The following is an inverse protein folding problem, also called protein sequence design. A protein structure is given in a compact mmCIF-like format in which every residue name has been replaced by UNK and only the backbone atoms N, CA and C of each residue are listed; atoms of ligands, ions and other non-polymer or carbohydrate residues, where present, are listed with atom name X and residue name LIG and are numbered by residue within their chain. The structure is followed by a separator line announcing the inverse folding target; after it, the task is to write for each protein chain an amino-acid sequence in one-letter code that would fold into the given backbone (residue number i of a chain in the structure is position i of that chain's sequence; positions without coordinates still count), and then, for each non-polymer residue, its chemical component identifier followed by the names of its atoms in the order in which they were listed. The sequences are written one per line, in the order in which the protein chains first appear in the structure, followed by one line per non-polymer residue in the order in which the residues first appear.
data_IF_771770218455
#
_entry.id   IF_771770218455
#
_cell.length_a   1.000
_cell.length_b   1.000
_cell.length_c   1.000
_cell.angle_alpha   90.00
_cell.angle_beta   90.00
_cell.angle_gamma   90.00
#
_symmetry.space_group_name_H-M   'P 1'
#
loop_
_entity.id
_entity.type
_entity.pdbx_description
1 polymer ?
#
# COMPACT_ATOMS: atom_id res chain seq x y z
N UNK A 1 51.74 -12.38 17.10
CA UNK A 1 50.94 -11.95 18.28
C UNK A 1 49.70 -11.41 17.63
N UNK A 2 48.53 -12.30 16.78
CA UNK A 2 47.60 -11.77 16.10
C UNK A 2 46.81 -12.13 17.22
N UNK A 3 45.77 -11.07 17.02
CA UNK A 3 43.98 -10.92 17.87
C UNK A 3 43.38 -11.44 16.92
N UNK A 4 42.20 -12.46 17.33
CA UNK A 4 40.96 -13.02 16.58
C UNK A 4 40.14 -11.96 16.58
N UNK A 5 39.51 -12.53 15.47
CA UNK A 5 38.56 -11.58 14.88
C UNK A 5 37.07 -11.55 15.75
N UNK A 6 36.30 -11.02 15.68
CA UNK A 6 34.68 -10.92 15.44
C UNK A 6 34.10 -9.95 14.60
N UNK A 7 34.17 -10.34 13.67
CA UNK A 7 33.05 -9.48 12.51
C UNK A 7 31.84 -9.89 12.96
N UNK A 8 30.74 -8.63 13.56
CA UNK A 8 29.30 -8.69 13.95
C UNK A 8 28.31 -8.99 12.65
N UNK A 9 28.03 -9.66 12.34
CA UNK A 9 26.96 -10.35 11.42
C UNK A 9 25.90 -8.93 11.91
N UNK A 10 25.72 -7.94 11.30
CA UNK A 10 25.04 -7.18 10.99
C UNK A 10 23.91 -7.78 9.81
N UNK A 11 23.34 -8.92 10.39
CA UNK A 11 21.85 -9.09 9.55
C UNK A 11 20.92 -8.01 9.84
N UNK A 12 21.54 -7.11 8.62
CA UNK A 12 19.91 -6.36 8.18
C UNK A 12 18.74 -6.68 7.69
N UNK A 13 17.87 -7.03 8.72
CA UNK A 13 17.07 -7.57 8.04
C UNK A 13 16.31 -6.30 6.84
N UNK A 14 16.19 -6.61 5.53
CA UNK A 14 15.68 -5.71 4.57
C UNK A 14 14.38 -5.07 5.58
N UNK A 15 14.55 -3.36 4.64
CA UNK A 15 13.04 -2.83 5.86
C UNK A 15 12.01 -3.80 5.26
N UNK A 16 11.23 -3.42 6.33
CA UNK A 16 9.73 -3.84 6.37
C UNK A 16 8.61 -3.80 5.27
N UNK A 17 9.25 -3.90 3.72
CA UNK A 17 8.45 -3.88 2.57
C UNK A 17 7.30 -4.04 2.27
N UNK A 18 6.51 -3.16 2.71
CA UNK A 18 4.60 -3.83 2.14
C UNK A 18 5.13 -4.50 0.61
N UNK A 19 5.03 -5.92 1.03
CA UNK A 19 5.05 -6.56 -0.01
C UNK A 19 4.14 -8.28 -0.13
N UNK A 20 3.44 -8.03 0.24
CA UNK A 20 2.76 -9.12 1.13
C UNK A 20 1.72 -9.88 -0.34
N UNK A 21 1.55 -9.25 -1.71
CA UNK A 21 0.79 -9.63 -2.95
C UNK A 21 2.07 -10.53 -3.32
N UNK A 22 3.57 -10.05 -3.33
CA UNK A 22 4.56 -10.52 -4.08
C UNK A 22 5.17 -11.77 -3.28
N UNK A 23 5.04 -12.19 -1.98
CA UNK A 23 5.36 -12.89 -0.84
C UNK A 23 4.24 -13.98 -0.71
N UNK A 24 2.84 -13.69 -1.03
CA UNK A 24 1.90 -14.63 -1.12
C UNK A 24 1.93 -15.43 -2.77
N UNK A 25 1.94 -14.19 -3.99
CA UNK A 25 2.37 -15.77 -5.04
C UNK A 25 3.96 -15.82 -5.10
N UNK A 26 4.47 -15.83 -4.67
CA UNK A 26 6.06 -16.12 -4.48
C UNK A 26 5.82 -17.48 -3.71
N UNK A 27 4.93 -17.22 -2.48
CA UNK A 27 4.82 -18.60 -1.82
C UNK A 27 3.64 -19.66 -2.33
N UNK A 28 2.84 -19.88 -3.25
CA UNK A 28 1.54 -20.31 -3.90
C UNK A 28 2.60 -20.99 -5.18
N UNK A 29 3.76 -20.44 -5.79
CA UNK A 29 4.40 -20.85 -6.75
C UNK A 29 5.77 -22.20 -6.21
N UNK A 30 6.07 -22.05 -5.08
CA UNK A 30 6.75 -22.73 -4.36
C UNK A 30 6.05 -23.87 -4.07
N UNK A 31 4.63 -23.71 -3.32
CA UNK A 31 3.86 -24.87 -3.06
C UNK A 31 3.38 -25.52 -4.24
N UNK A 32 3.02 -25.33 -5.21
CA UNK A 32 3.00 -25.81 -6.65
C UNK A 32 3.85 -26.86 -6.84
N UNK A 33 5.11 -26.24 -7.24
CA UNK A 33 6.15 -27.15 -7.67
C UNK A 33 6.84 -27.80 -6.66
N UNK A 34 6.16 -27.64 -5.39
CA UNK A 34 7.03 -28.83 -4.28
C UNK A 34 5.89 -30.15 -4.16
N UNK A 35 4.55 -29.65 -4.65
CA UNK A 35 3.74 -30.99 -4.94
C UNK A 35 3.50 -31.24 -6.49
N UNK A 36 4.97 -31.52 -7.16
CA UNK A 36 5.00 -31.63 -8.73
C UNK A 36 3.93 -31.17 -9.76
N UNK A 37 3.65 -30.24 -9.51
CA UNK A 37 2.06 -29.98 -10.30
C UNK A 37 2.51 -28.31 -11.51
N UNK A 38 4.30 -28.39 -11.39
CA UNK A 38 4.83 -27.44 -12.23
C UNK A 38 4.66 -26.57 -13.40
N UNK A 39 4.02 -27.86 -14.30
CA UNK A 39 3.26 -27.56 -15.32
C UNK A 39 2.04 -26.86 -15.09
N UNK A 40 1.33 -27.06 -14.53
CA UNK A 40 -0.17 -26.58 -14.21
C UNK A 40 0.28 -24.77 -13.74
N UNK A 41 1.22 -24.51 -13.56
CA UNK A 41 1.17 -23.17 -13.61
C UNK A 41 0.53 -21.87 -14.33
N UNK A 42 0.87 -22.08 -15.52
CA UNK A 42 0.65 -21.14 -16.59
C UNK A 42 -0.94 -21.25 -16.96
N UNK A 43 -1.59 -22.03 -16.30
CA UNK A 43 -3.34 -22.30 -16.53
C UNK A 43 -3.82 -22.07 -15.68
N UNK A 44 -3.12 -22.27 -13.81
CA UNK A 44 -3.00 -22.07 -12.64
C UNK A 44 -3.63 -20.67 -12.42
N UNK A 45 -2.35 -19.86 -12.75
CA UNK A 45 -2.24 -18.42 -12.76
C UNK A 45 -3.79 -17.22 -13.11
N UNK A 46 -4.38 -17.65 -13.93
CA UNK A 46 -5.48 -16.49 -14.67
C UNK A 46 -6.60 -17.76 -14.06
N UNK A 47 -6.81 -18.89 -13.99
CA UNK A 47 -7.94 -19.55 -13.44
C UNK A 47 -8.32 -19.49 -12.25
N UNK A 48 -7.42 -19.50 -11.52
CA UNK A 48 -7.07 -19.36 -9.85
C UNK A 48 -6.49 -18.44 -9.36
N UNK A 49 -5.59 -18.14 -9.45
CA UNK A 49 -4.88 -16.90 -8.88
C UNK A 49 -5.21 -15.63 -9.03
N UNK A 50 -5.33 -15.41 -9.86
CA UNK A 50 -5.71 -13.41 -10.68
C UNK A 50 -6.85 -13.49 -9.65
N UNK A 51 -7.93 -14.50 -9.79
CA UNK A 51 -8.90 -14.37 -9.68
C UNK A 51 -9.32 -13.81 -7.99
N UNK A 52 -8.95 -14.61 -7.53
CA UNK A 52 -8.42 -14.33 -5.80
C UNK A 52 -7.60 -13.54 -5.05
N UNK A 53 -6.72 -13.05 -5.86
CA UNK A 53 -5.93 -12.10 -4.92
C UNK A 53 -6.37 -10.66 -5.49
N UNK A 54 -6.22 -9.71 -4.55
CA UNK A 54 -7.24 -8.48 -4.41
C UNK A 54 -5.62 -7.34 -4.12
N UNK A 55 -5.29 -6.81 -4.25
CA UNK A 55 -4.86 -5.00 -3.77
C UNK A 55 -5.53 -4.28 -3.60
N UNK A 56 -4.97 -3.24 -2.71
CA UNK A 56 -5.96 -2.03 -2.57
C UNK A 56 -4.69 -1.00 -1.98
N UNK A 57 -4.76 0.48 -3.34
CA UNK A 57 -3.66 1.34 -2.75
C UNK A 57 -4.45 2.80 -2.88
N UNK A 58 -3.77 3.79 -1.77
CA UNK A 58 -4.63 5.01 -1.77
C UNK A 58 -3.96 6.28 -2.97
N UNK A 59 -2.52 5.75 -2.94
CA UNK A 59 -1.58 6.60 -3.54
C UNK A 59 -1.27 6.29 -4.97
N UNK A 60 -0.98 6.54 -6.11
CA UNK A 60 -0.94 6.77 -7.70
C UNK A 60 0.70 6.01 -7.63
N UNK A 61 1.65 6.33 -7.44
CA UNK A 61 2.61 5.85 -7.22
C UNK A 61 3.13 4.17 -6.68
N UNK A 62 2.44 4.17 -5.37
CA UNK A 62 2.84 2.88 -4.91
C UNK A 62 1.61 1.70 -5.67
N UNK A 63 0.74 2.47 -6.23
CA UNK A 63 -0.16 1.33 -7.26
C UNK A 63 0.65 1.19 -8.63
N UNK A 64 1.16 1.95 -8.98
CA UNK A 64 1.93 2.12 -10.53
C UNK A 64 3.13 0.80 -10.14
N UNK A 65 3.68 0.99 -8.92
CA UNK A 65 5.21 0.43 -8.54
C UNK A 65 4.82 -1.41 -8.06
N UNK A 66 3.22 -1.33 -7.35
CA UNK A 66 2.88 -2.90 -7.13
C UNK A 66 2.06 -3.42 -8.01
N UNK A 67 1.62 -2.94 -9.45
CA UNK A 67 1.91 -3.65 -10.88
C UNK A 67 2.73 -4.13 -11.20
N UNK A 68 3.91 -3.07 -11.53
CA UNK A 68 4.78 -3.00 -11.77
C UNK A 68 5.52 -4.57 -11.11
N UNK A 69 5.53 -4.76 -10.25
CA UNK A 69 6.74 -5.55 -9.23
C UNK A 69 6.21 -6.60 -9.48
N UNK A 70 4.71 -6.76 -9.68
CA UNK A 70 3.59 -8.36 -9.47
C UNK A 70 3.99 -8.87 -10.95
N UNK A 71 3.51 -7.95 -11.99
CA UNK A 71 3.79 -8.11 -13.28
C UNK A 71 5.21 -9.00 -13.67
N UNK A 72 6.19 -8.26 -13.35
CA UNK A 72 7.27 -8.55 -13.28
C UNK A 72 7.71 -10.16 -12.49
N UNK A 73 7.12 -9.74 -11.28
CA UNK A 73 7.27 -11.22 -10.85
C UNK A 73 6.72 -12.61 -11.66
N UNK A 74 5.55 -12.34 -12.08
CA UNK A 74 4.72 -13.20 -12.97
C UNK A 74 5.34 -13.65 -13.83
N UNK A 75 6.32 -13.08 -14.75
CA UNK A 75 7.01 -12.77 -15.97
C UNK A 75 8.18 -14.03 -15.92
N UNK A 76 8.64 -13.02 -13.90
CA UNK A 76 10.01 -14.12 -13.85
C UNK A 76 9.74 -15.78 -13.43
N UNK A 77 8.09 -15.88 -13.19
CA UNK A 77 7.85 -17.24 -12.84
C UNK A 77 7.22 -17.94 -13.98
N UNK A 78 7.39 -17.52 -15.27
CA UNK A 78 7.01 -17.81 -16.66
C UNK A 78 5.76 -17.88 -16.41
N UNK A 79 5.24 -17.23 -16.17
CA UNK A 79 3.41 -16.56 -17.06
C UNK A 79 3.53 -15.08 -17.80
N UNK A 80 2.84 -15.45 -19.22
CA UNK A 80 2.57 -14.08 -19.91
C UNK A 80 1.22 -13.76 -19.95
N UNK A 81 1.01 -12.18 -19.65
CA UNK A 81 -0.30 -12.11 -20.11
C UNK A 81 -1.18 -12.36 -21.04
N UNK A 82 -2.51 -12.37 -21.06
CA UNK A 82 -3.18 -12.70 -22.22
C UNK A 82 -4.02 -10.91 -22.32
N UNK A 83 -4.39 -10.68 -23.39
CA UNK A 83 -5.18 -9.90 -23.81
C UNK A 83 -5.85 -9.17 -22.66
N UNK A 84 -7.20 -9.86 -22.54
CA UNK A 84 -8.23 -9.68 -21.11
C UNK A 84 -7.74 -9.74 -19.54
N UNK A 85 -6.19 -10.16 -19.53
CA UNK A 85 -6.07 -10.11 -17.77
C UNK A 85 -5.16 -9.13 -17.52
N UNK A 86 -5.59 -8.95 -16.51
CA UNK A 86 -5.01 -7.93 -15.21
C UNK A 86 -5.13 -8.50 -13.80
N UNK A 87 -4.18 -7.81 -13.39
CA UNK A 87 -3.87 -7.93 -11.70
C UNK A 87 -5.02 -6.68 -11.02
N UNK A 88 -5.32 -7.59 -10.32
CA UNK A 88 -6.93 -6.80 -9.69
C UNK A 88 -6.25 -5.72 -8.27
N UNK A 89 -5.16 -5.18 -8.50
CA UNK A 89 -4.72 -3.76 -7.60
C UNK A 89 -5.52 -2.91 -8.01
N UNK A 90 -6.27 -2.24 -7.12
CA UNK A 90 -7.28 -1.02 -7.35
C UNK A 90 -6.83 0.54 -6.37
N UNK A 91 -7.20 1.22 -7.22
CA UNK A 91 -6.45 2.80 -6.69
C UNK A 91 -7.97 3.13 -5.74
N UNK A 92 -7.95 2.98 -4.71
CA UNK A 92 -8.88 3.46 -4.04
C UNK A 92 -8.76 3.72 -2.68
N UNK A 93 -9.29 5.14 -1.68
CA UNK A 93 -9.36 5.54 -1.05
C UNK A 93 -9.81 4.70 -0.29
N UNK A 94 -9.40 3.75 0.84
CA UNK A 94 -9.95 2.66 1.50
C UNK A 94 -11.25 3.00 2.57
N UNK A 95 -11.50 3.96 2.64
CA UNK A 95 -12.35 4.56 3.64
C UNK A 95 -13.27 5.91 2.56
N UNK A 96 -13.22 6.34 1.77
CA UNK A 96 -13.95 7.22 0.97
C UNK A 96 -14.79 6.62 0.46
N UNK A 97 -16.24 7.39 0.14
CA UNK A 97 -17.44 7.42 -0.27
C UNK A 97 -17.00 8.11 -2.10
N UNK A 98 -17.43 7.28 -3.35
CA UNK A 98 -17.44 7.89 -4.34
C UNK A 98 -17.92 9.21 -4.65
N UNK A 99 -17.04 10.01 -5.19
CA UNK A 99 -17.65 11.62 -5.35
C UNK A 99 -18.68 12.02 -6.34
N UNK A 100 -19.92 12.06 -5.47
CA UNK A 100 -21.14 11.97 -7.06
C UNK A 100 -20.52 13.42 -7.17
N UNK A 101 -20.33 13.62 -8.70
CA UNK A 101 -20.55 14.21 -9.55
C UNK A 101 -19.32 15.84 -10.13
N UNK A 102 -18.15 15.59 -9.72
CA UNK A 102 -17.30 16.21 -10.70
C UNK A 102 -16.22 15.66 -11.61
N UNK A 103 -16.60 15.36 -12.93
CA UNK A 103 -15.49 14.63 -13.45
C UNK A 103 -15.14 15.76 -14.27
N UNK A 104 -14.40 16.47 -14.06
CA UNK A 104 -13.91 18.03 -15.10
C UNK A 104 -12.79 17.67 -15.88
N UNK A 105 -11.94 16.37 -15.17
CA UNK A 105 -9.96 16.07 -16.02
C UNK A 105 -10.92 14.51 -16.55
N UNK A 106 -9.57 14.64 -17.97
CA UNK A 106 -10.01 13.31 -18.40
C UNK A 106 -9.54 12.03 -17.98
N UNK A 107 -8.59 11.67 -16.81
CA UNK A 107 -8.42 10.51 -15.83
C UNK A 107 -9.19 10.16 -15.01
N UNK A 108 -10.65 11.28 -14.81
CA UNK A 108 -11.19 11.37 -13.46
C UNK A 108 -12.79 9.99 -13.68
N UNK A 109 -12.66 9.46 -14.67
CA UNK A 109 -13.62 8.17 -15.24
C UNK A 109 -12.84 7.08 -15.06
N UNK A 110 -11.79 7.00 -15.29
CA UNK A 110 -10.52 5.95 -14.39
C UNK A 110 -10.71 5.90 -13.17
N UNK A 111 -10.24 6.59 -12.44
CA UNK A 111 -10.33 6.68 -11.02
C UNK A 111 -11.62 6.12 -10.57
N UNK A 112 -12.87 6.39 -10.72
CA UNK A 112 -14.45 6.22 -10.58
C UNK A 112 -14.54 4.96 -10.85
N UNK A 113 -13.86 3.92 -11.98
CA UNK A 113 -14.32 3.12 -12.42
C UNK A 113 -13.04 1.98 -11.62
N UNK A 114 -11.88 2.24 -11.25
CA UNK A 114 -10.84 2.07 -10.07
C UNK A 114 -12.06 1.94 -8.48
N UNK A 115 -12.24 2.67 -7.91
CA UNK A 115 -13.35 2.92 -7.12
C UNK A 115 -14.37 2.30 -6.99
N UNK A 116 -15.54 1.97 -8.37
CA UNK A 116 -16.80 1.20 -8.53
C UNK A 116 -15.99 -0.61 -8.43
N UNK A 117 -14.97 -0.34 -9.00
CA UNK A 117 -14.31 -2.39 -8.60
C UNK A 117 -13.88 -2.68 -7.66
N UNK A 118 -13.31 -1.79 -6.80
CA UNK A 118 -12.65 -1.96 -5.51
C UNK A 118 -13.92 -2.44 -4.62
N UNK A 119 -14.86 -1.27 -4.70
CA UNK A 119 -16.23 -1.25 -3.99
C UNK A 119 -16.89 -2.73 -3.85
N UNK A 120 -17.10 -3.23 -5.31
CA UNK A 120 -17.42 -4.56 -5.27
C UNK A 120 -16.79 -5.73 -4.98
N UNK A 121 -15.68 -5.88 -5.18
CA UNK A 121 -14.88 -6.67 -3.83
C UNK A 121 -15.14 -6.41 -2.67
N UNK A 122 -14.79 -4.90 -1.82
CA UNK A 122 -14.92 -5.54 -0.88
C UNK A 122 -16.13 -5.53 0.15
N UNK A 123 -17.27 -5.08 -1.09
CA UNK A 123 -19.12 -5.75 -0.67
C UNK A 123 -18.93 -6.87 -0.71
N UNK A 124 -19.11 -7.23 -2.25
CA UNK A 124 -19.48 -8.74 -2.97
C UNK A 124 -19.23 -9.93 -3.01
N UNK A 125 -17.82 -9.57 -3.09
CA UNK A 125 -16.37 -10.77 -2.69
C UNK A 125 -16.63 -11.04 -1.60
N UNK A 126 -16.51 -12.72 -0.78
CA UNK A 126 -16.52 -13.21 0.37
C UNK A 126 -14.75 -13.64 0.23
N UNK A 127 -13.99 -12.43 0.88
CA UNK A 127 -12.50 -12.15 1.52
C UNK A 127 -12.75 -13.04 2.83
N UNK A 128 -11.82 -13.85 2.35
CA UNK A 128 -11.09 -15.07 3.38
C UNK A 128 -9.83 -14.35 4.36
N UNK A 129 -9.03 -13.49 4.15
CA UNK A 129 -7.80 -13.19 4.29
C UNK A 129 -7.83 -11.84 4.04
N UNK A 130 -7.25 -11.22 5.05
CA UNK A 130 -6.60 -9.40 5.01
C UNK A 130 -5.29 -9.41 5.35
N UNK A 131 -4.10 -9.48 4.65
CA UNK A 131 -2.64 -9.09 5.12
C UNK A 131 -2.35 -7.55 4.80
N UNK A 132 -1.82 -6.89 5.98
CA UNK A 132 -1.37 -5.35 5.38
C UNK A 132 -0.81 -5.06 6.74
N UNK A 133 0.01 -3.62 6.39
CA UNK A 133 0.74 -2.78 7.68
C UNK A 133 -0.63 -1.78 7.44
N UNK A 134 -1.46 -1.73 8.65
CA UNK A 134 -2.61 -1.16 8.62
C UNK A 134 -1.49 0.81 9.01
N UNK A 135 -2.04 1.75 8.44
CA UNK A 135 -1.43 2.96 9.09
C UNK A 135 -1.70 3.59 10.65
N UNK A 136 0.11 2.52 11.39
CA UNK A 136 -0.53 3.24 12.78
C UNK A 136 -0.64 4.60 13.29
N UNK A 137 -1.84 4.96 13.41
CA UNK A 137 -1.80 6.09 14.15
C UNK A 137 -1.74 6.58 15.38
N UNK A 138 -0.30 6.97 15.17
CA UNK A 138 0.12 7.70 16.42
C UNK A 138 -0.29 8.66 16.65
N UNK A 139 -1.12 9.29 18.00
CA UNK A 139 -1.12 10.83 18.27
C UNK A 139 -0.06 11.31 17.61
N UNK A 140 -0.06 12.47 16.40
CA UNK A 140 0.93 13.66 16.72
C UNK A 140 1.67 13.60 17.26
N UNK A 141 3.08 13.73 17.73
CA UNK A 141 4.29 13.77 18.79
C UNK A 141 4.25 15.31 18.70
N UNK A 142 3.67 15.96 17.85
CA UNK A 142 3.76 17.37 17.47
C UNK A 142 2.39 18.14 18.34
N UNK A 143 1.91 17.80 19.56
CA UNK A 143 1.42 18.41 20.62
C UNK A 143 2.17 19.53 21.33
N UNK A 144 2.84 20.37 20.30
CA UNK A 144 3.56 21.66 21.01
C UNK A 144 2.32 23.30 20.42
N UNK A 145 1.29 23.17 21.52
CA UNK A 145 0.90 24.64 21.52
C UNK A 145 2.18 25.51 21.11
N UNK A 146 1.57 26.27 20.30
CA UNK A 146 1.49 27.83 20.27
C UNK A 146 1.08 28.80 18.83
N UNK A 147 -0.21 28.91 18.82
CA UNK A 147 -0.96 30.06 17.93
C UNK A 147 -0.06 30.87 18.49
N UNK A 148 0.42 31.44 17.27
CA UNK A 148 0.68 32.79 17.00
C UNK A 148 -0.35 34.14 17.80
N UNK A 149 -0.29 34.80 18.83
CA UNK A 149 -1.47 36.18 18.67
C UNK A 149 -0.07 36.93 18.31
N UNK A 150 -0.42 37.40 17.27
CA UNK A 150 0.06 39.08 17.13
C UNK A 150 -0.90 39.80 17.00
N UNK A 151 -1.02 41.09 17.76
CA UNK A 151 -1.32 42.44 17.53
C UNK A 151 -2.86 42.62 17.87
N UNK A 152 -2.68 43.41 19.20
CA UNK A 152 -3.60 44.82 19.50
C UNK A 152 -3.54 45.25 21.42
N UNK A 153 -2.89 46.19 20.65
CA UNK A 153 -2.94 47.86 21.58
C UNK A 153 -3.41 47.82 23.13
N UNK A 154 -2.53 48.18 24.10
CA UNK A 154 -2.49 49.67 25.02
C UNK A 154 -3.56 49.46 25.49
N UNK A 155 -3.05 50.02 26.99
CA UNK A 155 -3.80 50.76 28.11
C UNK A 155 -2.79 50.85 29.20
N UNK A 156 -1.84 52.00 29.85
CA UNK A 156 -1.73 52.40 30.90
C UNK A 156 -2.30 51.88 32.75
N UNK A 157 -1.28 51.28 33.18
CA UNK A 157 -1.26 52.19 34.69
C UNK A 157 0.00 52.41 35.28
N UNK A 158 0.66 53.39 35.24
CA UNK A 158 1.70 54.05 36.81
C UNK A 158 1.53 54.89 37.44
N UNK A 159 1.19 54.08 39.14
CA UNK A 159 2.36 55.15 40.16
C UNK A 159 2.55 53.89 40.21
N UNK A 160 3.88 54.38 41.81
CA UNK A 160 4.58 56.22 41.92
C UNK A 160 5.74 55.05 42.68
N UNK A 161 6.79 56.03 42.82
CA UNK A 161 8.08 55.64 43.28
C UNK A 161 7.77 55.28 44.78
N UNK A 162 8.77 54.89 45.90
CA UNK A 162 10.08 55.98 45.91
C UNK A 162 11.01 54.03 46.77
N UNK A 163 11.96 54.12 46.73
CA UNK A 163 13.17 54.69 47.18
C UNK A 163 14.31 54.33 46.40
#
# INVERSE_FOLDING_TARGET
MGWPTTRRSSSTRPPARQRFLHAVVQHIYTTIQEMGMADAWTAYVPEKLLPRVFGFELLMAPYTVAHLKLSMLLQQLGYDFGKDERLRIYLTNALDELPAGQATLPFTSFIVDEGIQARAVKQDKPVMVVLGSPPYSGHSANASWKISKENGRNKKNKPLSVD
#
